data_IF_818561789310
#
_entry.id   IF_818561789310
#
_cell.length_a   1.000
_cell.length_b   1.000
_cell.length_c   1.000
_cell.angle_alpha   90.00
_cell.angle_beta   90.00
_cell.angle_gamma   90.00
#
_symmetry.space_group_name_H-M   'P 1'
#
loop_
_entity.id
_entity.type
_entity.pdbx_description
1 polymer ?
#
# COMPACT_ATOMS: atom_id res chain seq x y z
N UNK A 1 -54.88 20.47 -5.27
CA UNK A 1 -54.88 18.55 -4.35
C UNK A 1 -53.39 18.50 -4.14
N UNK A 2 -53.60 18.43 -3.07
CA UNK A 2 -52.26 17.35 -2.26
C UNK A 2 -51.94 15.86 -2.99
N UNK A 3 -51.28 15.43 -3.81
CA UNK A 3 -51.44 14.14 -4.14
C UNK A 3 -50.65 13.02 -2.74
N UNK A 4 -51.90 12.20 -2.31
CA UNK A 4 -51.34 11.15 -1.53
C UNK A 4 -49.63 10.79 -1.89
N UNK A 5 -48.82 10.94 -1.01
CA UNK A 5 -47.61 10.49 -1.30
C UNK A 5 -47.17 9.18 -1.73
N UNK A 6 -46.33 8.61 -2.58
CA UNK A 6 -46.22 7.17 -2.77
C UNK A 6 -46.18 6.30 -1.62
N UNK A 7 -46.53 4.89 -1.98
CA UNK A 7 -46.11 3.96 -0.46
C UNK A 7 -44.28 3.83 -0.76
N UNK A 8 -44.04 3.45 0.50
CA UNK A 8 -42.65 3.24 0.43
C UNK A 8 -42.40 1.98 -0.35
N UNK A 9 -43.11 0.91 -0.27
CA UNK A 9 -42.66 -0.07 -1.38
C UNK A 9 -42.31 0.05 -2.89
N UNK A 10 -43.55 1.07 -3.38
CA UNK A 10 -43.50 1.58 -4.45
C UNK A 10 -42.34 2.30 -5.14
N UNK A 11 -41.89 3.40 -4.10
CA UNK A 11 -41.13 4.54 -4.48
C UNK A 11 -39.44 3.32 -4.45
N UNK A 12 -39.28 2.32 -3.31
CA UNK A 12 -38.44 1.66 -3.60
C UNK A 12 -37.82 0.85 -4.66
N UNK A 13 -39.27 0.50 -5.18
CA UNK A 13 -38.96 -0.43 -6.50
C UNK A 13 -38.69 0.46 -8.09
N UNK A 14 -39.07 1.71 -7.47
CA UNK A 14 -38.78 2.80 -9.04
C UNK A 14 -37.66 2.97 -8.97
N UNK A 15 -36.49 3.07 -7.81
CA UNK A 15 -34.94 2.57 -7.52
C UNK A 15 -34.27 1.83 -7.80
N UNK A 16 -34.89 0.39 -8.11
CA UNK A 16 -33.89 -0.95 -8.76
C UNK A 16 -33.16 -0.56 -9.54
N UNK A 17 -33.25 0.45 -10.13
CA UNK A 17 -31.82 0.45 -11.17
C UNK A 17 -30.62 1.19 -10.64
N UNK A 18 -30.76 1.31 -9.35
CA UNK A 18 -29.50 1.84 -8.59
C UNK A 18 -28.68 0.64 -8.35
N UNK A 19 -28.88 -0.53 -8.47
CA UNK A 19 -28.57 -1.80 -7.94
C UNK A 19 -28.09 -2.04 -6.93
N UNK A 20 -28.91 -1.47 -6.16
CA UNK A 20 -28.68 -1.77 -3.90
C UNK A 20 -29.64 -2.68 -3.89
N UNK A 21 -29.39 -3.42 -2.57
CA UNK A 21 -30.40 -4.48 -1.88
C UNK A 21 -31.54 -3.50 -1.90
N UNK A 22 -32.85 -3.97 -2.08
CA UNK A 22 -33.96 -3.76 -1.67
C UNK A 22 -34.09 -2.84 -0.40
N UNK A 23 -33.98 -3.97 0.65
CA UNK A 23 -33.96 -3.45 1.81
C UNK A 23 -33.49 -1.58 2.21
N UNK A 24 -31.98 -1.29 1.67
CA UNK A 24 -31.44 -0.09 1.40
C UNK A 24 -32.47 0.91 0.47
N UNK A 25 -33.24 0.38 -0.71
CA UNK A 25 -33.62 1.38 -1.25
C UNK A 25 -35.00 1.34 -0.46
N UNK A 26 -35.52 0.74 0.39
CA UNK A 26 -36.74 1.04 1.23
C UNK A 26 -36.68 1.87 2.37
N UNK A 27 -35.15 1.99 3.00
CA UNK A 27 -34.67 3.48 3.98
C UNK A 27 -34.56 4.42 3.24
N UNK A 28 -34.26 4.85 1.97
CA UNK A 28 -34.13 5.86 0.87
C UNK A 28 -35.28 6.23 0.34
N UNK A 29 -36.37 5.01 0.32
CA UNK A 29 -38.19 5.67 0.43
C UNK A 29 -37.94 6.41 1.40
N UNK A 30 -38.10 5.70 2.57
CA UNK A 30 -38.79 6.50 4.21
C UNK A 30 -37.99 7.41 4.48
N UNK A 31 -36.86 7.57 4.10
CA UNK A 31 -36.61 9.16 4.27
C UNK A 31 -36.80 10.13 3.26
N UNK A 32 -37.25 10.09 1.96
CA UNK A 32 -37.30 11.03 1.22
C UNK A 32 -38.95 11.29 1.90
N UNK A 33 -39.82 10.40 2.20
CA UNK A 33 -41.48 10.59 2.47
C UNK A 33 -40.97 11.07 3.68
N UNK A 34 -40.39 10.78 4.56
CA UNK A 34 -40.15 11.72 6.12
C UNK A 34 -39.72 12.86 6.04
N UNK A 35 -38.67 13.58 5.31
CA UNK A 35 -38.46 14.72 4.15
C UNK A 35 -39.71 15.35 3.94
N UNK A 36 -40.90 14.59 3.46
CA UNK A 36 -41.72 15.47 2.76
C UNK A 36 -41.55 15.41 1.36
N UNK A 37 -40.45 15.12 0.67
CA UNK A 37 -40.16 15.29 -0.73
C UNK A 37 -40.19 14.03 -1.24
N UNK A 38 -40.92 13.22 -1.84
CA UNK A 38 -40.37 11.73 -2.70
C UNK A 38 -39.71 11.47 -3.68
N UNK A 39 -39.03 12.79 -3.95
CA UNK A 39 -38.38 13.12 -5.26
C UNK A 39 -37.13 12.81 -4.46
N UNK A 40 -36.48 13.24 -3.57
CA UNK A 40 -35.20 13.02 -2.80
C UNK A 40 -34.57 11.70 -2.67
N UNK A 41 -35.67 10.78 -2.96
CA UNK A 41 -35.44 8.99 -2.91
C UNK A 41 -33.98 8.81 -3.84
N UNK A 42 -34.61 9.21 -5.15
CA UNK A 42 -32.83 9.04 -6.22
C UNK A 42 -32.03 9.35 -5.76
N UNK A 43 -31.55 10.31 -5.05
CA UNK A 43 -30.53 11.10 -4.68
C UNK A 43 -29.86 10.58 -3.13
N UNK A 44 -30.88 10.47 -2.21
CA UNK A 44 -30.79 9.58 -1.17
C UNK A 44 -30.13 7.73 -1.35
N UNK A 45 -30.87 7.56 -2.54
CA UNK A 45 -30.47 6.09 -2.74
C UNK A 45 -29.32 5.79 -3.29
N UNK A 46 -28.28 6.88 -4.11
CA UNK A 46 -27.46 7.30 -4.71
C UNK A 46 -26.34 7.69 -3.78
N UNK A 47 -26.78 8.51 -2.69
CA UNK A 47 -25.26 8.63 -1.96
C UNK A 47 -25.19 7.65 -0.74
N UNK A 48 -26.46 6.86 -0.85
CA UNK A 48 -26.30 5.56 -0.09
C UNK A 48 -25.02 5.00 -0.92
N UNK A 49 -25.15 4.31 -2.00
CA UNK A 49 -24.64 3.73 -2.91
C UNK A 49 -23.05 4.21 -3.34
N UNK A 50 -22.85 5.61 -3.06
CA UNK A 50 -21.40 6.26 -2.98
C UNK A 50 -20.77 5.86 -1.30
N UNK A 51 -21.59 5.76 -0.28
CA UNK A 51 -20.67 5.42 0.83
C UNK A 51 -20.27 4.29 0.75
N UNK A 52 -20.64 2.74 0.14
CA UNK A 52 -20.21 1.91 0.17
C UNK A 52 -19.24 1.35 -1.10
N UNK A 53 -18.57 0.49 -0.66
CA UNK A 53 -17.09 0.29 -1.31
C UNK A 53 -17.16 -0.38 -2.34
N UNK A 54 -16.89 0.42 -3.27
CA UNK A 54 -17.08 0.17 -5.00
C UNK A 54 -15.86 0.23 -5.59
N UNK A 55 -15.73 -0.69 -7.12
CA UNK A 55 -14.53 -0.55 -7.67
C UNK A 55 -14.52 0.85 -8.45
N UNK A 56 -13.29 1.10 -8.86
CA UNK A 56 -13.30 2.63 -9.25
C UNK A 56 -11.75 2.83 -10.21
N UNK A 57 -11.69 3.61 -10.66
CA UNK A 57 -11.03 3.40 -11.72
C UNK A 57 -10.21 4.70 -12.02
N UNK A 58 -8.64 4.22 -11.57
CA UNK A 58 -7.72 5.06 -10.75
C UNK A 58 -7.29 6.11 -12.05
N UNK A 59 -7.11 6.93 -12.54
CA UNK A 59 -7.02 7.95 -13.76
C UNK A 59 -6.07 8.91 -13.14
N UNK A 60 -5.58 8.95 -11.35
CA UNK A 60 -4.61 10.19 -10.88
C UNK A 60 -3.39 10.12 -11.27
N UNK A 61 -2.63 8.89 -11.62
CA UNK A 61 -1.65 9.40 -11.79
C UNK A 61 -0.45 8.69 -10.71
N UNK A 62 -1.52 8.43 -9.43
CA UNK A 62 -0.41 7.99 -8.31
C UNK A 62 -0.81 6.27 -8.38
N UNK A 63 0.21 5.03 -8.73
CA UNK A 63 0.34 3.71 -8.82
C UNK A 63 -0.49 3.53 -7.55
N UNK A 64 -0.09 3.90 -6.19
CA UNK A 64 -0.32 2.78 -4.90
C UNK A 64 -1.02 4.20 -4.21
N UNK A 65 -1.98 4.26 -4.59
CA UNK A 65 -2.80 5.56 -4.16
C UNK A 65 -3.36 5.36 -2.78
N UNK A 66 -3.26 5.57 -1.85
CA UNK A 66 -3.34 5.71 -0.30
C UNK A 66 -5.03 5.79 -0.06
N UNK A 67 -5.69 6.78 -1.01
CA UNK A 67 -7.15 7.03 -0.67
C UNK A 67 -7.95 6.09 -1.26
N UNK A 68 -7.14 5.06 -2.47
CA UNK A 68 -7.85 4.23 -3.28
C UNK A 68 -7.78 2.78 -2.90
N UNK A 69 -7.02 2.57 -1.51
CA UNK A 69 -6.74 0.74 -1.12
C UNK A 69 -4.60 1.10 -1.67
N UNK A 70 -4.61 1.69 -1.82
CA UNK A 70 -2.72 1.60 -2.38
C UNK A 70 -2.69 0.85 -3.59
N UNK A 71 -1.71 -0.31 -3.83
CA UNK A 71 -1.82 -1.59 -4.98
C UNK A 71 -2.75 -2.17 -4.69
N UNK A 72 -3.43 -1.82 -6.19
CA UNK A 72 -4.20 -3.12 -6.53
C UNK A 72 -3.87 -4.23 -6.67
N UNK A 73 -4.65 -4.94 -6.75
CA UNK A 73 -4.38 -6.88 -6.29
C UNK A 73 -5.33 -7.71 -7.12
N UNK A 74 -4.22 -8.37 -8.07
CA UNK A 74 -4.84 -9.28 -9.28
C UNK A 74 -5.58 -10.64 -8.15
N UNK A 75 -6.31 -10.80 -7.73
CA UNK A 75 -6.42 -12.30 -6.90
C UNK A 75 -7.88 -12.30 -6.74
N UNK A 76 -8.11 -13.73 -7.15
CA UNK A 76 -9.54 -13.88 -7.37
C UNK A 76 -9.50 -14.98 -6.56
N UNK A 77 -10.46 -15.01 -5.41
CA UNK A 77 -10.60 -15.88 -4.12
C UNK A 77 -11.62 -17.06 -4.75
N UNK A 78 -11.37 -18.37 -4.92
CA UNK A 78 -12.14 -19.27 -4.89
C UNK A 78 -12.88 -19.61 -3.66
N UNK A 79 -14.11 -19.94 -3.90
CA UNK A 79 -14.97 -20.64 -2.79
C UNK A 79 -15.18 -22.11 -2.09
N UNK A 80 -13.91 -22.45 -2.11
CA UNK A 80 -13.18 -23.64 -1.53
C UNK A 80 -12.43 -22.96 0.18
N UNK A 81 -13.07 -23.98 0.82
CA UNK A 81 -11.38 -24.23 1.69
C UNK A 81 -10.14 -24.72 1.37
N UNK A 82 -9.25 -24.17 2.23
CA UNK A 82 -7.85 -24.34 1.60
C UNK A 82 -7.27 -24.85 3.10
N UNK A 83 -6.16 -25.18 2.90
CA UNK A 83 -5.55 -25.85 3.56
C UNK A 83 -4.18 -24.96 4.58
N UNK A 84 -5.06 -23.81 4.83
CA UNK A 84 -4.03 -22.91 6.02
C UNK A 84 -3.57 -23.04 6.81
N UNK A 85 -4.30 -23.79 7.86
CA UNK A 85 -3.57 -24.39 8.95
C UNK A 85 -3.54 -26.28 8.94
N UNK A 86 -3.87 -26.62 7.83
CA UNK A 86 -3.81 -27.76 8.16
C UNK A 86 -2.26 -28.37 6.90
N UNK A 87 -1.87 -29.30 7.65
CA UNK A 87 -0.24 -30.02 7.04
C UNK A 87 -0.64 -30.81 6.17
N UNK A 88 -1.04 -30.81 5.21
CA UNK A 88 -1.21 -31.91 3.93
C UNK A 88 -0.22 -33.30 3.85
N UNK A 89 0.94 -33.57 4.11
CA UNK A 89 1.97 -34.06 4.38
C UNK A 89 1.44 -34.60 5.42
N UNK A 90 1.71 -34.30 6.89
CA UNK A 90 1.18 -35.59 7.86
C UNK A 90 -0.27 -35.40 8.03
N UNK A 91 -1.33 -34.60 7.54
CA UNK A 91 -2.42 -34.89 8.18
C UNK A 91 -2.94 -34.16 9.24
N UNK A 92 -1.95 -33.13 9.76
CA UNK A 92 -1.79 -32.37 11.40
C UNK A 92 -2.34 -31.06 10.87
N UNK A 93 -2.76 -30.40 11.97
CA UNK A 93 -2.59 -28.91 12.02
C UNK A 93 -1.26 -28.37 11.80
N UNK A 94 -0.70 -27.59 10.94
CA UNK A 94 0.13 -26.63 10.67
C UNK A 94 0.37 -25.41 11.11
N UNK A 95 1.31 -24.51 11.21
CA UNK A 95 1.02 -23.65 10.97
C UNK A 95 0.75 -22.48 9.85
N UNK A 96 -0.38 -21.58 10.37
CA UNK A 96 -0.69 -20.55 8.99
C UNK A 96 0.13 -19.83 8.81
N UNK A 97 1.39 -19.34 9.19
CA UNK A 97 2.85 -18.36 8.62
C UNK A 97 3.79 -19.51 7.65
N UNK A 98 3.78 -20.79 7.62
CA UNK A 98 4.82 -21.61 7.20
C UNK A 98 4.59 -21.70 5.83
N UNK A 99 3.50 -21.65 4.92
CA UNK A 99 3.97 -21.54 3.29
C UNK A 99 4.76 -20.10 2.75
N UNK A 100 3.74 -19.43 3.24
CA UNK A 100 3.48 -17.61 3.27
C UNK A 100 5.31 -17.31 3.40
N UNK A 101 5.59 -17.33 4.43
CA UNK A 101 6.81 -17.09 5.81
C UNK A 101 8.25 -17.95 4.86
N UNK A 102 8.01 -18.59 4.34
CA UNK A 102 8.91 -19.38 3.22
C UNK A 102 8.78 -19.25 2.07
N UNK A 103 8.08 -18.20 1.13
CA UNK A 103 8.30 -17.83 0.03
C UNK A 103 8.46 -16.48 0.79
N UNK A 104 8.40 -15.27 1.51
CA UNK A 104 8.63 -14.33 1.67
C UNK A 104 10.18 -14.79 2.04
N UNK A 105 10.95 -15.40 2.83
CA UNK A 105 12.42 -15.65 3.22
C UNK A 105 13.24 -15.79 1.69
N UNK A 106 12.17 -17.17 0.82
CA UNK A 106 13.24 -17.27 -0.18
C UNK A 106 13.30 -15.93 -1.14
N UNK A 107 12.05 -15.47 -1.49
CA UNK A 107 11.85 -14.06 -2.32
C UNK A 107 12.99 -12.65 -2.08
N UNK A 108 13.30 -12.63 -0.29
CA UNK A 108 14.10 -11.72 0.32
C UNK A 108 15.83 -12.24 0.66
N UNK A 109 15.77 -13.51 0.34
CA UNK A 109 17.13 -14.28 0.95
C UNK A 109 17.14 -14.21 1.67
N UNK A 110 16.55 -14.59 2.92
CA UNK A 110 16.34 -14.23 4.47
C UNK A 110 16.16 -15.74 5.03
N UNK A 111 16.92 -16.14 6.51
CA UNK A 111 16.38 -17.51 6.60
C UNK A 111 15.26 -17.73 7.21
N UNK A 112 14.56 -16.48 8.05
CA UNK A 112 13.18 -16.89 8.03
C UNK A 112 11.88 -15.63 8.08
N UNK A 113 11.06 -15.87 7.67
CA UNK A 113 9.80 -14.32 7.78
C UNK A 113 8.18 -14.39 8.34
N UNK A 114 7.95 -13.74 8.62
CA UNK A 114 6.20 -13.88 9.24
C UNK A 114 5.68 -12.51 8.53
N UNK A 115 4.57 -12.78 8.69
CA UNK A 115 3.10 -12.26 8.13
C UNK A 115 3.00 -11.45 9.62
N UNK A 116 1.65 -10.36 9.14
CA UNK A 116 1.25 -9.71 10.24
C UNK A 116 0.14 -8.38 9.45
N UNK A 117 -0.50 -8.15 10.05
CA UNK A 117 -1.84 -6.78 9.31
C UNK A 117 -1.19 -5.75 8.38
N UNK A 118 -0.15 -5.06 8.46
CA UNK A 118 0.46 -4.43 8.22
C UNK A 118 1.66 -3.71 9.23
N UNK A 119 2.82 -2.90 7.74
CA UNK A 119 3.83 -2.99 8.41
C UNK A 119 4.31 -2.25 10.23
N UNK A 120 3.01 -1.34 10.53
CA UNK A 120 3.01 -0.78 12.21
C UNK A 120 2.89 -1.84 12.83
N UNK A 121 2.18 -3.02 12.61
CA UNK A 121 2.42 -3.81 13.28
C UNK A 121 3.27 -4.84 13.51
N UNK A 122 4.08 -4.88 12.27
CA UNK A 122 5.43 -5.72 12.16
C UNK A 122 6.50 -4.86 12.97
N UNK A 123 6.83 -3.21 12.96
CA UNK A 123 7.47 -2.71 13.91
C UNK A 123 7.35 -3.34 15.79
N UNK A 124 5.54 -3.03 15.91
CA UNK A 124 5.18 -2.81 17.24
C UNK A 124 5.55 -4.36 18.01
N UNK A 125 5.69 -5.43 17.05
CA UNK A 125 5.49 -6.63 17.01
C UNK A 125 7.05 -6.73 17.56
N UNK A 126 8.04 -6.54 16.89
CA UNK A 126 9.32 -6.38 16.76
C UNK A 126 10.06 -5.98 18.03
N UNK A 127 9.42 -5.04 18.35
CA UNK A 127 9.85 -4.48 19.63
C UNK A 127 9.45 -4.75 20.79
N UNK A 128 7.91 -4.90 20.60
CA UNK A 128 7.28 -5.83 22.09
C UNK A 128 7.91 -6.83 22.30
N UNK A 129 8.64 -7.69 21.13
CA UNK A 129 8.79 -9.06 21.11
C UNK A 129 10.44 -9.64 21.71
N UNK A 130 11.34 -8.12 21.20
CA UNK A 130 12.80 -8.02 21.46
C UNK A 130 12.89 -7.00 21.86
N UNK A 131 12.62 -6.37 22.95
CA UNK A 131 12.84 -4.65 23.18
C UNK A 131 12.00 -4.43 24.72
N UNK A 132 10.90 -4.86 24.63
CA UNK A 132 10.74 -4.61 26.16
C UNK A 132 10.78 -4.08 27.33
N UNK A 133 10.70 -3.33 28.11
CA UNK A 133 11.43 -2.72 29.11
C UNK A 133 12.80 -2.32 29.05
N UNK A 134 13.23 -2.53 27.47
CA UNK A 134 14.57 -2.23 27.08
C UNK A 134 14.88 -0.91 26.22
N UNK A 135 16.26 -0.38 26.19
CA UNK A 135 16.08 0.87 25.12
C UNK A 135 16.46 0.42 23.94
N UNK A 136 15.80 1.04 23.01
CA UNK A 136 15.91 0.89 21.54
C UNK A 136 16.68 2.26 21.21
N UNK A 137 18.17 1.91 20.34
CA UNK A 137 18.90 3.18 19.84
C UNK A 137 17.92 3.61 18.22
N UNK A 138 17.54 4.63 18.47
CA UNK A 138 17.34 5.26 17.18
C UNK A 138 17.78 7.13 17.00
N UNK A 139 18.09 7.13 15.48
CA UNK A 139 18.39 8.39 14.85
C UNK A 139 17.65 9.15 15.32
N UNK A 140 17.43 10.71 16.07
CA UNK A 140 16.94 11.48 15.85
C UNK A 140 16.42 12.01 15.11
N UNK A 141 16.62 12.07 13.92
CA UNK A 141 16.39 12.42 12.47
C UNK A 141 15.72 11.46 11.47
N UNK A 142 15.54 10.18 12.66
CA UNK A 142 14.66 8.46 11.80
C UNK A 142 13.11 8.42 13.10
N UNK A 143 13.14 9.81 13.79
CA UNK A 143 12.26 9.90 14.78
C UNK A 143 10.99 10.25 14.63
N UNK A 144 10.14 9.82 13.55
CA UNK A 144 9.36 10.44 12.35
C UNK A 144 7.88 9.82 12.21
N UNK A 145 6.87 10.70 11.65
CA UNK A 145 6.13 10.38 11.64
C UNK A 145 5.58 9.89 10.52
N UNK A 146 5.14 8.86 9.95
CA UNK A 146 4.75 8.51 8.77
C UNK A 146 3.12 8.06 8.37
N UNK A 147 2.70 8.10 7.27
CA UNK A 147 1.20 8.36 6.94
C UNK A 147 0.33 7.56 8.02
N UNK A 148 -1.24 8.30 8.53
CA UNK A 148 -1.84 8.04 9.05
C UNK A 148 -1.91 8.19 10.75
N UNK A 149 -0.89 9.24 11.12
CA UNK A 149 -0.53 9.16 12.14
C UNK A 149 0.58 8.31 13.06
N UNK A 150 0.94 7.21 12.48
CA UNK A 150 2.02 6.45 13.12
C UNK A 150 3.62 6.90 12.97
N UNK A 151 3.80 7.76 14.50
CA UNK A 151 4.75 8.12 15.21
C UNK A 151 5.73 7.21 15.67
N UNK A 152 7.17 6.79 15.45
CA UNK A 152 7.92 6.01 15.85
C UNK A 152 7.64 6.10 16.83
N UNK A 153 7.74 7.16 18.19
CA UNK A 153 8.38 7.20 19.64
C UNK A 153 6.74 6.66 20.40
N UNK A 154 5.84 6.86 19.71
CA UNK A 154 4.59 6.57 19.87
C UNK A 154 4.40 4.92 20.30
N UNK A 155 4.71 4.25 18.92
CA UNK A 155 4.45 3.00 18.62
C UNK A 155 5.65 2.43 19.48
N UNK A 156 6.87 2.99 19.67
CA UNK A 156 7.58 2.30 21.06
C UNK A 156 7.28 2.71 22.27
N UNK A 157 6.71 3.56 22.51
CA UNK A 157 6.01 3.55 24.13
C UNK A 157 5.07 2.57 24.00
N UNK A 158 3.94 2.34 23.17
CA UNK A 158 3.10 1.29 22.98
C UNK A 158 3.44 -0.26 23.00
N UNK A 159 4.54 -0.21 23.22
CA UNK A 159 5.07 -1.45 22.72
C UNK A 159 5.92 -1.90 24.16
N UNK A 160 6.45 -0.98 25.28
CA UNK A 160 6.60 -1.03 26.11
C UNK A 160 8.53 -1.05 26.17
N UNK A 161 8.75 -0.85 25.05
CA UNK A 161 10.00 -0.33 24.97
C UNK A 161 10.64 1.56 24.97
N UNK A 162 11.82 1.14 25.57
CA UNK A 162 11.95 2.85 25.92
C UNK A 162 13.06 3.30 24.84
N UNK A 163 12.55 4.67 24.17
CA UNK A 163 13.14 5.08 22.71
C UNK A 163 14.70 5.69 23.33
N UNK A 164 15.59 5.37 23.09
CA UNK A 164 17.19 6.23 23.42
C UNK A 164 17.66 6.70 21.86
N UNK A 165 17.38 8.06 22.21
CA UNK A 165 17.82 9.25 20.78
C UNK A 165 18.94 9.34 20.84
N UNK A 166 19.35 9.04 19.33
CA UNK A 166 20.73 9.11 19.08
C UNK A 166 21.18 10.11 17.58
N UNK A 167 22.44 10.76 18.14
CA UNK A 167 22.47 12.23 17.27
C UNK A 167 21.52 13.47 17.17
N UNK A 168 21.50 13.79 16.27
CA UNK A 168 20.95 14.80 16.01
C UNK A 168 19.97 14.87 14.72
N UNK A 169 18.91 15.74 14.51
CA UNK A 169 18.11 15.69 13.25
C UNK A 169 18.70 15.58 12.36
N UNK A 170 19.66 16.26 11.98
CA UNK A 170 20.12 16.22 10.34
C UNK A 170 21.37 15.56 10.24
N UNK A 171 21.92 14.75 11.14
CA UNK A 171 23.17 14.49 11.69
C UNK A 171 23.33 13.16 12.57
N UNK A 172 23.57 11.81 12.08
CA UNK A 172 23.67 10.83 13.52
C UNK A 172 24.75 10.02 12.74
N UNK A 173 25.48 9.63 13.68
CA UNK A 173 26.85 9.35 13.24
C UNK A 173 27.44 8.06 13.77
N UNK A 174 27.59 6.84 13.43
CA UNK A 174 28.25 5.34 14.07
C UNK A 174 28.86 5.94 15.67
N UNK A 175 29.43 6.95 15.70
CA UNK A 175 30.17 7.34 17.13
C UNK A 175 28.77 7.64 17.74
N UNK A 176 27.87 7.96 17.91
CA UNK A 176 27.11 8.88 18.87
C UNK A 176 26.27 7.20 19.44
N UNK A 177 26.04 6.20 17.79
CA UNK A 177 25.43 5.30 18.82
C UNK A 177 26.46 4.57 19.82
N UNK A 178 27.81 3.98 19.13
CA UNK A 178 28.75 3.66 20.54
C UNK A 178 28.49 3.87 21.42
N UNK A 179 28.35 5.97 21.66
CA UNK A 179 28.33 6.81 22.84
C UNK A 179 27.02 6.42 23.80
N UNK A 180 26.02 6.17 22.78
CA UNK A 180 24.48 5.74 23.39
C UNK A 180 24.46 4.26 24.01
N UNK A 181 25.16 3.23 23.36
CA UNK A 181 24.90 2.03 23.87
C UNK A 181 26.19 1.58 25.31
N UNK A 182 27.11 2.60 24.95
CA UNK A 182 28.59 2.43 26.13
C UNK A 182 28.11 3.01 27.58
N UNK A 183 26.96 4.04 27.65
CA UNK A 183 26.41 4.56 28.51
C UNK A 183 26.22 3.80 29.72
N UNK A 184 26.60 3.56 31.11
CA UNK A 184 26.25 3.04 32.09
C UNK A 184 24.59 2.77 32.66
N UNK A 185 23.76 3.67 32.22
CA UNK A 185 22.85 3.83 32.41
C UNK A 185 21.45 3.42 31.26
N UNK A 186 21.82 2.63 30.21
CA UNK A 186 21.63 2.41 29.02
C UNK A 186 21.27 0.92 28.93
N UNK A 187 20.32 0.08 28.56
CA UNK A 187 20.05 -1.45 28.66
C UNK A 187 19.81 -1.81 27.10
N UNK A 188 20.76 -1.34 26.10
CA UNK A 188 20.39 -1.30 24.46
C UNK A 188 19.83 -2.65 24.21
N UNK A 189 18.51 -2.97 23.55
CA UNK A 189 18.30 -4.48 23.34
C UNK A 189 18.94 -4.17 21.39
N UNK A 190 18.53 -3.36 21.07
CA UNK A 190 18.61 -3.29 19.38
C UNK A 190 18.77 -1.86 19.25
N UNK A 191 18.89 -1.85 17.73
CA UNK A 191 19.25 -0.39 16.97
C UNK A 191 17.89 -0.10 15.90
N UNK A 192 17.24 0.48 16.06
CA UNK A 192 16.13 0.68 14.83
C UNK A 192 16.40 1.93 14.06
N UNK A 193 16.90 1.19 12.91
CA UNK A 193 17.00 2.33 11.46
C UNK A 193 15.67 2.74 11.09
N UNK A 194 14.99 3.71 10.52
CA UNK A 194 13.95 3.74 10.20
C UNK A 194 14.06 5.06 8.48
N UNK A 195 13.61 3.81 7.27
CA UNK A 195 13.80 4.87 6.14
C UNK A 195 12.84 5.46 5.92
N UNK A 196 13.04 7.19 5.81
CA UNK A 196 12.16 8.09 5.72
C UNK A 196 10.84 7.90 3.81
N UNK A 197 10.25 6.79 4.16
CA UNK A 197 9.65 6.59 2.96
C UNK A 197 8.61 7.41 2.17
N UNK A 198 8.39 8.63 2.83
CA UNK A 198 7.53 9.33 2.41
C UNK A 198 7.73 11.20 2.27
N UNK A 199 9.01 11.06 3.06
CA UNK A 199 10.12 12.80 2.41
C UNK A 199 11.16 12.20 2.25
N UNK A 200 11.94 13.13 2.13
CA UNK A 200 13.72 13.50 1.99
C UNK A 200 13.50 14.49 2.94
N UNK A 201 14.95 14.46 3.75
CA UNK A 201 15.88 15.27 4.05
C UNK A 201 16.99 15.90 3.15
N UNK A 202 17.06 16.88 2.52
CA UNK A 202 18.05 17.03 1.75
C UNK A 202 19.16 18.62 2.73
N UNK A 203 19.93 18.60 2.40
CA UNK A 203 20.88 19.76 2.38
C UNK A 203 22.26 19.35 3.09
N UNK A 204 22.70 19.35 4.61
CA UNK A 204 23.48 18.74 5.31
C UNK A 204 23.36 18.15 6.25
N UNK A 205 23.23 17.23 5.76
CA UNK A 205 22.77 15.74 6.58
C UNK A 205 23.45 14.84 6.37
N UNK A 206 24.03 13.56 7.47
CA UNK A 206 24.46 12.86 7.54
C UNK A 206 24.07 11.29 8.00
N UNK A 207 23.47 9.98 7.67
CA UNK A 207 23.21 9.17 8.14
C UNK A 207 23.89 8.20 8.25
N UNK A 208 23.58 7.15 9.31
CA UNK A 208 24.57 5.83 9.55
C UNK A 208 24.07 4.89 8.91
N UNK A 209 24.71 3.83 7.86
CA UNK A 209 24.28 3.12 6.99
C UNK A 209 24.11 1.84 7.44
N UNK A 210 23.33 0.99 7.22
CA UNK A 210 23.21 -0.46 8.24
C UNK A 210 24.00 -1.61 8.20
N UNK A 211 25.60 -1.26 7.25
CA UNK A 211 26.78 -2.56 7.46
C UNK A 211 27.61 -1.37 8.71
N UNK A 212 27.39 -0.10 8.63
CA UNK A 212 27.99 0.77 9.63
C UNK A 212 27.32 0.11 11.20
N UNK A 213 26.02 0.19 11.23
CA UNK A 213 25.44 -0.16 12.38
C UNK A 213 25.51 -1.57 12.50
N UNK A 214 25.99 -2.68 11.90
CA UNK A 214 25.98 -4.07 11.89
C UNK A 214 27.50 -4.18 12.51
N UNK A 215 28.33 -3.65 12.86
CA UNK A 215 29.65 -3.39 13.57
C UNK A 215 29.24 -2.99 14.97
N UNK A 216 28.13 -2.77 15.44
CA UNK A 216 28.28 -2.44 16.85
C UNK A 216 27.91 -3.62 17.59
N UNK A 217 27.47 -4.90 17.12
CA UNK A 217 27.80 -6.18 17.64
C UNK A 217 26.13 -6.09 18.63
N UNK A 218 25.12 -5.35 18.32
CA UNK A 218 24.35 -5.29 18.25
C UNK A 218 22.88 -5.99 17.39
N UNK A 219 22.26 -6.64 18.18
CA UNK A 219 20.59 -6.51 16.49
C UNK A 219 20.66 -4.89 16.12
N UNK A 220 20.48 -5.09 14.95
CA UNK A 220 19.86 -3.91 13.79
C UNK A 220 18.85 -4.45 13.38
N UNK A 221 17.97 -3.82 13.60
CA UNK A 221 16.40 -3.97 12.85
C UNK A 221 16.13 -2.65 11.93
N UNK A 222 15.79 -3.05 10.68
CA UNK A 222 16.08 -1.51 9.38
C UNK A 222 14.22 -1.76 9.03
N UNK A 223 13.68 -1.08 9.20
CA UNK A 223 11.98 -0.26 8.89
C UNK A 223 12.26 0.24 7.63
N UNK A 224 12.52 -0.46 6.44
CA UNK A 224 12.64 0.06 4.92
C UNK A 224 11.19 0.68 4.65
N UNK A 225 9.55 -0.30 5.45
CA UNK A 225 8.63 0.25 4.80
C UNK A 225 7.95 0.35 3.35
N UNK A 226 8.53 0.56 2.65
CA UNK A 226 8.30 0.80 0.73
C UNK A 226 8.19 -0.65 0.24
N UNK A 227 8.57 -2.46 0.92
CA UNK A 227 8.17 -3.70 0.30
C UNK A 227 9.03 -3.67 -1.05
N UNK A 228 10.64 -3.05 -1.40
CA UNK A 228 10.95 -3.60 -2.31
C UNK A 228 11.75 -4.95 -1.77
N UNK A 229 11.21 -5.53 -2.28
CA UNK A 229 12.13 -7.28 -1.81
C UNK A 229 13.67 -7.55 -2.51
N UNK A 230 14.11 -7.17 -3.92
CA UNK A 230 15.11 -7.26 -4.36
C UNK A 230 15.34 -5.76 -5.33
N UNK A 231 16.63 -5.07 -5.30
CA UNK A 231 17.04 -3.44 -5.38
C UNK A 231 17.28 -4.19 -7.30
N UNK A 232 17.84 -5.65 -7.58
CA UNK A 232 18.01 -5.96 -9.07
C UNK A 232 16.68 -6.14 -9.46
N UNK A 233 15.62 -6.29 -9.36
CA UNK A 233 14.41 -7.01 -9.59
C UNK A 233 14.02 -7.83 -10.47
N UNK A 234 14.50 -8.62 -10.38
CA UNK A 234 15.12 -9.47 -11.62
C UNK A 234 13.94 -10.70 -11.55
N UNK A 235 12.56 -9.64 -11.81
CA UNK A 235 11.31 -10.04 -11.94
C UNK A 235 10.69 -8.94 -13.24
N UNK A 236 11.82 -8.10 -13.53
CA UNK A 236 11.71 -7.00 -14.47
C UNK A 236 12.33 -7.25 -15.87
N UNK A 237 11.77 -6.79 -16.97
CA UNK A 237 12.79 -7.99 -17.96
C UNK A 237 13.70 -7.12 -18.38
N UNK A 238 13.58 -5.89 -18.78
CA UNK A 238 14.80 -4.50 -18.48
C UNK A 238 15.39 -3.96 -16.83
N UNK A 239 15.09 -5.17 -15.91
CA UNK A 239 16.14 -4.82 -14.69
C UNK A 239 15.70 -3.76 -13.92
N UNK A 240 15.97 -3.09 -12.84
CA UNK A 240 15.31 -1.93 -12.40
C UNK A 240 15.45 -0.56 -12.66
N UNK A 241 14.12 -0.15 -12.89
CA UNK A 241 14.21 1.11 -13.54
C UNK A 241 14.94 2.30 -12.55
N UNK A 242 15.65 3.44 -13.15
CA UNK A 242 15.69 4.36 -12.48
C UNK A 242 15.80 5.08 -11.91
N UNK A 243 14.16 5.29 -11.28
CA UNK A 243 13.32 5.94 -10.32
C UNK A 243 13.68 4.98 -8.89
N UNK A 244 14.06 3.94 -8.98
CA UNK A 244 14.31 3.14 -7.95
C UNK A 244 15.74 2.98 -7.15
N UNK A 245 16.44 3.96 -7.73
CA UNK A 245 17.76 4.37 -7.16
C UNK A 245 17.84 5.29 -6.24
N UNK A 246 18.15 4.22 -4.97
CA UNK A 246 18.71 4.98 -3.64
C UNK A 246 17.09 4.67 -2.64
N UNK A 247 16.00 3.50 -3.54
CA UNK A 247 15.45 3.03 -2.79
C UNK A 247 15.86 1.67 -1.96
N UNK A 248 15.80 1.38 -0.51
CA UNK A 248 16.27 0.44 0.34
C UNK A 248 15.12 -1.00 -0.23
N UNK A 249 16.17 -1.93 -0.38
CA UNK A 249 14.99 -3.54 -0.46
C UNK A 249 15.89 -3.98 0.26
N UNK A 250 14.61 -5.39 0.87
CA UNK A 250 14.72 -6.04 1.52
C UNK A 250 15.86 -7.36 1.72
N UNK A 251 16.36 -7.70 0.86
CA UNK A 251 17.42 -8.55 0.04
C UNK A 251 18.66 -7.67 0.20
N UNK A 252 19.09 -6.30 0.26
CA UNK A 252 20.16 -5.99 0.10
C UNK A 252 20.54 -5.29 1.79
N UNK A 253 19.37 -5.21 2.11
CA UNK A 253 19.55 -4.52 3.82
C UNK A 253 19.83 -5.49 4.79
N UNK A 254 19.27 -6.89 4.45
CA UNK A 254 19.94 -7.93 5.07
C UNK A 254 21.35 -8.54 5.02
N UNK A 255 21.67 -8.08 3.43
CA UNK A 255 23.36 -8.43 2.73
C UNK A 255 24.07 -7.48 3.53
N UNK A 256 23.73 -6.52 3.63
CA UNK A 256 24.22 -5.30 4.26
C UNK A 256 24.29 -5.51 5.99
N UNK A 257 23.92 -6.45 6.22
CA UNK A 257 24.14 -7.17 8.03
C UNK A 257 22.64 -6.78 9.09
N UNK A 258 22.00 -6.16 8.71
CA UNK A 258 20.36 -6.00 8.87
C UNK A 258 19.98 -7.64 9.71
N UNK A 259 19.64 -7.60 10.84
CA UNK A 259 19.20 -8.66 11.68
C UNK A 259 17.52 -9.46 11.32
N UNK A 260 17.00 -8.08 11.03
CA UNK A 260 15.41 -8.24 10.73
C UNK A 260 15.48 -6.94 9.69
N UNK A 261 14.59 -6.99 8.78
CA UNK A 261 13.85 -6.02 8.11
C UNK A 261 12.47 -6.46 8.28
N UNK A 262 12.03 -4.97 8.15
CA UNK A 262 10.11 -4.78 8.41
C UNK A 262 10.01 -4.07 7.25
N UNK A 263 8.92 -3.97 6.83
CA UNK A 263 8.29 -3.69 5.52
C UNK A 263 6.70 -4.05 5.14
N UNK A 264 6.33 -3.17 4.08
CA UNK A 264 4.98 -3.18 3.75
C UNK A 264 4.47 -3.96 2.44
N UNK A 265 3.26 -4.43 2.60
CA UNK A 265 2.97 -5.44 1.00
C UNK A 265 2.64 -4.20 0.24
N UNK A 266 1.47 -3.66 0.40
CA UNK A 266 0.47 -2.95 -0.30
C UNK A 266 1.71 -1.57 -0.69
N UNK A 267 2.65 -1.75 -0.56
CA UNK A 267 3.56 -0.81 -1.62
C UNK A 267 4.28 -1.31 -2.54
N UNK A 268 5.57 -0.76 -3.08
CA UNK A 268 6.56 -1.23 -3.91
C UNK A 268 6.04 -2.69 -4.47
N UNK A 269 5.69 -3.97 -3.46
CA UNK A 269 5.60 -5.24 -3.83
C UNK A 269 4.16 -5.68 -4.26
N UNK A 270 3.59 -4.58 -4.18
CA UNK A 270 2.02 -4.89 -5.21
C UNK A 270 0.91 -5.54 -4.92
N UNK A 271 1.44 -5.90 -3.36
CA UNK A 271 0.41 -7.33 -2.68
C UNK A 271 -0.65 -6.63 -1.69
N UNK A 272 -1.48 -7.26 -1.41
CA UNK A 272 -2.14 -6.64 -0.74
C UNK A 272 -1.63 -6.52 1.15
N UNK A 273 -2.63 -5.46 1.66
CA UNK A 273 -1.88 -4.97 2.88
C UNK A 273 -1.74 -5.97 3.63
N UNK A 274 -0.51 -5.90 3.90
CA UNK A 274 0.41 -6.91 5.40
C UNK A 274 1.53 -6.38 5.57
N UNK A 275 2.26 -6.36 6.85
CA UNK A 275 3.34 -6.51 6.93
C UNK A 275 4.42 -7.37 7.20
N UNK A 276 5.68 -7.17 6.74
CA UNK A 276 6.56 -8.30 7.22
C UNK A 276 7.41 -7.92 7.92
N UNK A 277 8.11 -9.27 8.71
CA UNK A 277 9.62 -9.56 9.53
C UNK A 277 10.17 -10.50 8.95
N UNK A 278 11.04 -10.26 8.10
CA UNK A 278 12.35 -11.11 7.84
C UNK A 278 13.52 -10.93 8.36
N UNK A 279 14.52 -11.87 8.21
CA UNK A 279 15.94 -12.24 8.97
C UNK A 279 16.12 -13.18 9.47
N UNK A 280 17.11 -13.10 10.59
CA UNK A 280 17.54 -14.12 11.37
C UNK A 280 16.41 -15.05 11.79
N UNK A 281 16.38 -16.36 11.71
CA UNK A 281 15.56 -17.58 12.05
C UNK A 281 14.85 -17.39 13.81
N UNK A 282 16.18 -16.89 14.55
CA UNK A 282 16.06 -17.07 16.01
C UNK A 282 15.03 -15.63 16.42
N UNK A 283 15.11 -15.02 15.59
CA UNK A 283 14.34 -13.28 15.97
C UNK A 283 13.43 -13.48 15.23
N UNK A 284 12.97 -13.95 14.48
CA UNK A 284 11.52 -13.76 14.24
C UNK A 284 10.76 -15.21 14.83
N UNK A 285 11.48 -16.30 15.08
CA UNK A 285 10.80 -17.40 16.00
C UNK A 285 10.36 -16.40 17.10
N UNK A 286 11.14 -15.58 17.94
CA UNK A 286 10.82 -14.76 18.93
C UNK A 286 9.72 -13.71 18.96
N UNK A 287 9.75 -13.03 17.63
CA UNK A 287 8.04 -12.56 17.42
C UNK A 287 7.27 -12.95 16.92
N UNK A 288 7.07 -14.34 16.60
CA UNK A 288 6.19 -15.39 16.13
C UNK A 288 5.69 -16.15 17.60
N UNK A 289 6.47 -16.10 18.76
CA UNK A 289 5.96 -17.46 20.11
C UNK A 289 5.51 -15.54 20.58
N UNK A 290 5.52 -15.01 20.47
CA UNK A 290 4.82 -13.56 20.92
C UNK A 290 3.28 -13.51 20.96
N UNK A 291 2.39 -13.12 22.29
CA UNK A 291 1.36 -13.16 22.24
C UNK A 291 0.43 -12.32 21.01
N UNK A 292 1.07 -11.07 21.22
CA UNK A 292 0.54 -9.86 20.38
C UNK A 292 0.53 -10.54 18.42
N UNK A 293 1.61 -11.70 18.42
CA UNK A 293 1.60 -12.17 16.98
C UNK A 293 0.26 -12.63 16.65
N UNK A 294 -0.56 -13.36 17.38
CA UNK A 294 -2.10 -14.12 17.29
C UNK A 294 -2.66 -12.85 16.92
N UNK A 295 -2.92 -11.68 17.87
CA UNK A 295 -3.86 -10.48 17.42
C UNK A 295 -3.53 -9.46 16.15
N UNK A 296 -2.29 -10.02 15.83
CA UNK A 296 -1.74 -9.34 14.67
C UNK A 296 -2.05 -10.27 13.20
N UNK A 297 -2.47 -11.19 13.33
CA UNK A 297 -2.29 -12.48 12.25
C UNK A 297 -3.19 -11.65 11.25
N UNK A 298 -2.80 -11.72 9.88
CA UNK A 298 -3.62 -11.45 8.51
C UNK A 298 -4.47 -12.47 8.55
N UNK A 299 -5.71 -11.83 7.74
CA UNK A 299 -6.57 -13.47 7.58
C UNK A 299 -6.48 -13.98 6.36
N UNK A 300 -7.21 -15.13 5.74
CA UNK A 300 -6.54 -16.07 5.12
C UNK A 300 -6.77 -15.75 3.66
N UNK A 301 -7.74 -14.57 3.58
CA UNK A 301 -7.91 -13.81 2.18
C UNK A 301 -6.59 -13.19 1.83
N UNK A 302 -6.37 -12.49 2.76
CA UNK A 302 -5.37 -11.82 2.76
C UNK A 302 -3.77 -12.82 2.02
N UNK A 303 -3.79 -13.93 3.11
CA UNK A 303 -2.30 -14.93 2.50
C UNK A 303 -2.81 -15.92 1.27
N UNK A 304 -3.80 -16.23 1.31
CA UNK A 304 -4.38 -16.14 -0.52
C UNK A 304 -3.93 -15.30 -1.39
N UNK A 305 -3.94 -14.13 -1.29
CA UNK A 305 -3.66 -13.27 -2.31
C UNK A 305 -2.04 -12.90 -2.32
N UNK A 306 -1.32 -13.01 -1.01
CA UNK A 306 0.10 -13.04 -0.53
C UNK A 306 0.76 -14.41 -1.42
N UNK A 307 0.14 -15.38 -1.10
CA UNK A 307 0.55 -16.63 -2.16
C UNK A 307 1.11 -16.08 -3.29
N UNK A 308 0.08 -16.21 -4.12
CA UNK A 308 -0.21 -15.16 -5.61
C UNK A 308 0.72 -14.19 -5.89
N UNK A 309 0.49 -13.59 -5.43
CA UNK A 309 1.87 -12.20 -5.34
C UNK A 309 3.20 -12.83 -5.00
N UNK A 310 3.60 -13.83 -4.41
CA UNK A 310 4.95 -13.99 -4.01
C UNK A 310 4.92 -14.79 -4.87
N UNK A 311 3.95 -16.25 -5.83
CA UNK A 311 4.19 -16.89 -6.53
C UNK A 311 4.91 -16.05 -8.05
N UNK A 312 4.00 -15.23 -8.36
CA UNK A 312 4.50 -14.49 -9.27
C UNK A 312 6.02 -13.82 -9.55
N UNK A 313 6.30 -13.07 -7.87
CA UNK A 313 8.12 -12.43 -7.86
C UNK A 313 8.73 -13.86 -8.43
N UNK A 314 8.70 -15.14 -7.44
CA UNK A 314 9.22 -16.43 -7.65
C UNK A 314 9.32 -16.65 -9.31
N UNK A 315 8.05 -16.92 -9.75
CA UNK A 315 8.06 -17.23 -11.32
C UNK A 315 8.73 -16.25 -12.39
N UNK A 316 9.15 -15.24 -11.32
CA UNK A 316 9.89 -13.74 -12.49
C UNK A 316 8.99 -12.91 -13.56
N UNK A 317 7.17 -13.46 -12.74
CA UNK A 317 5.85 -13.13 -13.66
C UNK A 317 5.73 -11.82 -13.03
N UNK A 318 5.96 -11.46 -12.16
CA UNK A 318 5.57 -10.04 -11.35
C UNK A 318 5.21 -8.79 -12.37
N UNK A 319 6.16 -8.58 -13.28
CA UNK A 319 6.13 -7.38 -14.36
C UNK A 319 4.63 -7.44 -14.69
N UNK A 320 4.03 -8.54 -15.04
CA UNK A 320 2.89 -9.08 -15.72
C UNK A 320 1.58 -9.05 -15.07
N UNK A 321 2.06 -9.99 -14.00
CA UNK A 321 1.15 -10.03 -13.33
C UNK A 321 0.55 -9.65 -11.62
N UNK A 322 1.36 -8.74 -11.55
CA UNK A 322 0.95 -7.73 -10.45
C UNK A 322 0.96 -6.82 -11.38
N UNK A 323 -0.40 -5.52 -11.12
CA UNK A 323 -0.65 -4.64 -11.30
C UNK A 323 -0.13 -3.60 -11.09
N UNK A 324 0.54 -3.36 -9.83
CA UNK A 324 1.80 -2.28 -9.59
C UNK A 324 2.88 -2.12 -10.46
N UNK A 325 3.68 -3.47 -10.92
CA UNK A 325 4.40 -3.73 -11.68
C UNK A 325 4.08 -3.35 -13.34
N UNK A 326 2.86 -3.60 -13.48
CA UNK A 326 2.50 -3.68 -15.07
C UNK A 326 2.48 -2.01 -15.33
N UNK A 327 1.48 -1.60 -14.18
CA UNK A 327 1.46 0.03 -14.68
C UNK A 327 2.57 0.61 -14.51
N UNK A 328 3.87 0.61 -13.68
CA UNK A 328 4.83 1.52 -13.27
C UNK A 328 5.71 0.71 -14.55
N UNK A 329 6.12 -0.14 -15.38
CA UNK A 329 7.26 -0.41 -16.23
C UNK A 329 6.58 -0.50 -17.55
N UNK A 330 4.73 -0.14 -18.01
CA UNK A 330 4.50 0.65 -19.26
C UNK A 330 5.12 1.35 -19.91
N UNK A 331 5.67 1.60 -20.76
CA UNK A 331 6.34 2.30 -22.03
C UNK A 331 5.48 3.61 -22.14
N UNK A 332 5.98 4.69 -21.97
CA UNK A 332 5.66 5.86 -22.47
C UNK A 332 5.01 5.80 -24.08
N UNK A 333 5.38 5.33 -25.06
CA UNK A 333 4.89 5.08 -26.12
C UNK A 333 3.77 4.01 -26.15
N UNK A 334 3.30 3.35 -25.53
CA UNK A 334 2.16 2.74 -25.17
C UNK A 334 0.99 3.38 -24.92
N UNK A 335 1.79 4.46 -23.72
CA UNK A 335 0.39 5.29 -23.28
C UNK A 335 -0.09 5.93 -24.33
N UNK A 336 0.83 6.81 -25.10
CA UNK A 336 0.41 7.73 -26.02
C UNK A 336 -0.37 7.27 -27.51
N UNK A 337 -0.19 6.34 -27.52
CA UNK A 337 -0.89 5.25 -28.42
C UNK A 337 -2.54 5.00 -27.66
N UNK A 338 -2.41 4.79 -26.71
CA UNK A 338 -3.97 4.83 -26.06
C UNK A 338 -4.27 6.11 -26.11
N UNK A 339 -3.35 6.67 -25.53
CA UNK A 339 -4.36 8.10 -25.22
C UNK A 339 -5.01 8.83 -26.64
N UNK A 340 -4.19 8.92 -27.47
CA UNK A 340 -4.39 8.87 -29.28
C UNK A 340 -5.65 8.45 -29.68
N UNK A 341 -5.85 7.02 -29.58
CA UNK A 341 -6.70 6.51 -29.55
C UNK A 341 -8.29 7.14 -28.67
N UNK A 342 -8.00 7.49 -27.34
CA UNK A 342 -9.37 7.98 -26.71
C UNK A 342 -9.56 8.83 -27.66
N UNK A 343 -8.39 10.40 -27.56
CA UNK A 343 -8.78 11.67 -28.22
C UNK A 343 -9.51 10.91 -29.35
N UNK A 344 -9.40 10.25 -30.65
CA UNK A 344 -9.75 10.18 -31.81
C UNK A 344 -10.81 9.63 -31.47
N UNK A 345 -11.49 8.41 -30.73
CA UNK A 345 -12.89 8.27 -30.18
C UNK A 345 -13.79 8.94 -29.83
N UNK A 346 -13.37 10.09 -28.90
CA UNK A 346 -14.47 10.96 -28.49
C UNK A 346 -14.10 12.43 -28.82
N UNK A 347 -12.89 12.78 -29.41
CA UNK A 347 -13.13 14.41 -29.72
C UNK A 347 -12.97 14.83 -28.86
N UNK A 348 -12.45 14.63 -27.37
CA UNK A 348 -12.18 15.12 -26.24
C UNK A 348 -11.17 15.10 -25.92
N UNK A 349 -10.58 16.30 -25.05
CA UNK A 349 -9.40 16.43 -24.92
C UNK A 349 -8.07 16.51 -25.73
N UNK A 350 -6.87 16.76 -25.49
CA UNK A 350 -5.39 16.91 -25.89
C UNK A 350 -4.47 15.83 -25.04
N UNK A 351 -3.59 15.33 -25.77
CA UNK A 351 -2.45 14.36 -25.39
C UNK A 351 -1.55 15.12 -24.81
N UNK A 352 -1.09 14.58 -23.59
CA UNK A 352 0.24 15.42 -23.00
C UNK A 352 1.03 14.02 -22.50
N UNK A 353 2.35 15.08 -22.07
CA UNK A 353 3.36 14.49 -21.37
C UNK A 353 3.15 14.71 -19.89
N UNK A 354 2.90 13.95 -18.68
CA UNK A 354 2.75 13.73 -17.59
C UNK A 354 3.86 13.12 -16.48
N UNK A 355 3.17 13.39 -15.19
CA UNK A 355 4.12 12.42 -14.53
C UNK A 355 3.18 12.12 -13.96
N UNK A 356 3.65 10.53 -13.15
CA UNK A 356 3.07 9.31 -12.27
C UNK A 356 3.80 9.51 -11.09
N UNK A 357 3.00 9.04 -9.86
CA UNK A 357 3.83 8.59 -9.08
C UNK A 357 3.99 7.30 -8.51
N UNK A 358 4.69 6.93 -8.15
CA UNK A 358 5.09 5.31 -6.98
C UNK A 358 3.67 4.91 -6.37
N UNK A 359 3.56 5.98 -5.13
CA UNK A 359 2.94 6.43 -4.61
C UNK A 359 3.35 6.95 -3.16
N UNK A 360 2.30 7.23 -2.14
CA UNK A 360 2.81 7.92 -0.74
C UNK A 360 3.54 6.67 0.00
N UNK A 361 4.75 6.97 0.20
CA UNK A 361 5.26 5.74 1.51
C UNK A 361 6.01 5.00 0.55
N UNK A 362 6.60 5.71 -0.57
CA UNK A 362 7.70 4.64 -1.27
C UNK A 362 8.42 5.71 -2.21
N UNK A 363 9.68 5.79 -2.56
CA UNK A 363 10.33 6.19 -3.73
C UNK A 363 10.25 7.85 -3.45
N UNK A 364 10.29 8.78 -2.56
CA UNK A 364 9.95 9.95 -2.25
C UNK A 364 10.76 11.25 -2.86
N UNK A 365 9.41 12.01 -3.73
CA UNK A 365 9.86 12.87 -4.35
C UNK A 365 10.53 12.55 -5.74
N UNK A 366 9.81 11.39 -6.20
CA UNK A 366 10.10 10.71 -7.80
C UNK A 366 9.00 10.66 -8.05
N UNK A 367 9.18 10.75 -9.47
CA UNK A 367 8.63 10.66 -10.93
C UNK A 367 8.75 9.98 -11.68
N UNK A 368 7.66 9.48 -12.50
CA UNK A 368 7.90 8.38 -13.84
C UNK A 368 6.77 9.36 -14.90
N UNK A 369 8.09 9.26 -15.94
CA UNK A 369 7.45 9.33 -17.12
C UNK A 369 6.03 9.54 -17.52
N UNK A 370 5.02 9.98 -17.95
CA UNK A 370 3.78 9.22 -18.22
C UNK A 370 2.97 10.18 -19.11
N UNK A 371 1.94 9.63 -19.67
CA UNK A 371 1.47 10.36 -20.77
C UNK A 371 -0.54 10.45 -20.62
N UNK A 372 -1.23 11.53 -20.30
CA UNK A 372 -2.57 11.44 -20.01
C UNK A 372 -3.02 12.49 -20.96
N UNK A 373 -4.35 12.64 -20.77
CA UNK A 373 -5.33 13.66 -20.98
C UNK A 373 -5.49 14.58 -20.39
N UNK A 374 -5.53 15.64 -20.99
CA UNK A 374 -6.12 17.13 -20.41
C UNK A 374 -7.46 17.82 -20.84
N UNK A 375 -8.44 18.18 -20.29
CA UNK A 375 -9.70 18.91 -20.76
C UNK A 375 -10.20 19.36 -19.90
N UNK A 376 -10.43 20.75 -20.77
CA UNK A 376 -10.54 22.08 -19.95
C UNK A 376 -11.66 21.95 -19.13
N UNK A 377 -11.89 22.87 -18.38
CA UNK A 377 -12.62 22.58 -16.68
C UNK A 377 -12.39 21.54 -16.01
N UNK A 378 -13.30 22.25 -14.55
CA UNK A 378 -13.38 20.79 -13.70
C UNK A 378 -14.67 20.15 -14.08
N UNK A 379 -14.37 18.78 -14.15
CA UNK A 379 -15.42 17.10 -14.74
C UNK A 379 -15.11 16.39 -13.78
N UNK A 380 -14.49 16.38 -12.32
CA UNK A 380 -14.31 15.86 -11.64
C UNK A 380 -15.36 15.15 -10.94
N UNK A 381 -16.77 15.92 -10.50
CA UNK A 381 -17.67 15.75 -9.85
C UNK A 381 -18.20 14.72 -11.41
N UNK A 382 -18.42 14.74 -12.43
CA UNK A 382 -18.90 14.26 -13.46
C UNK A 382 -18.61 12.81 -13.40
N UNK A 383 -17.17 12.65 -13.16
CA UNK A 383 -16.34 11.81 -13.84
C UNK A 383 -16.43 10.78 -12.33
N UNK A 384 -16.65 11.45 -11.17
CA UNK A 384 -17.15 10.61 -9.93
C UNK A 384 -18.12 9.59 -9.75
N UNK A 385 -19.33 10.32 -10.35
CA UNK A 385 -20.48 10.04 -10.50
C UNK A 385 -21.38 8.84 -11.79
N UNK A 386 -19.88 8.73 -12.62
CA UNK A 386 -20.34 7.82 -13.72
C UNK A 386 -19.62 6.50 -12.69
N UNK A 387 -20.49 5.50 -13.81
CA UNK A 387 -20.41 3.93 -13.42
C UNK A 387 -19.62 3.18 -14.42
N UNK A 388 -18.55 2.54 -14.08
CA UNK A 388 -17.61 3.13 -12.60
C UNK A 388 -17.05 4.14 -12.50
N UNK A 389 -16.94 4.62 -10.70
CA UNK A 389 -16.57 5.87 -10.61
C UNK A 389 -14.61 6.42 -11.65
N UNK A 390 -14.59 7.33 -12.24
CA UNK A 390 -13.40 7.66 -12.17
C UNK A 390 -12.90 8.69 -11.45
N UNK A 391 -11.76 8.33 -10.79
CA UNK A 391 -11.01 9.58 -10.40
C UNK A 391 -10.08 10.25 -10.73
N UNK A 392 -9.77 11.18 -10.87
CA UNK A 392 -8.80 12.00 -11.74
C UNK A 392 -8.67 13.08 -11.25
N UNK A 393 -7.25 14.33 -11.36
CA UNK A 393 -7.15 15.34 -10.54
C UNK A 393 -7.11 16.39 -11.46
N UNK A 394 -7.60 17.68 -11.11
CA UNK A 394 -7.26 18.86 -11.33
C UNK A 394 -6.16 19.65 -11.51
N UNK A 395 -5.69 19.92 -12.49
CA UNK A 395 -3.83 21.16 -12.74
C UNK A 395 -4.46 22.45 -13.46
N UNK A 396 -4.27 23.46 -13.09
CA UNK A 396 -4.19 24.64 -14.01
C UNK A 396 -5.78 24.90 -14.46
N UNK A 397 -7.39 24.44 -13.65
CA UNK A 397 -8.32 24.61 -13.71
C UNK A 397 -8.89 23.76 -15.30
N UNK A 398 -7.97 22.48 -15.46
CA UNK A 398 -7.93 21.53 -16.36
C UNK A 398 -8.10 20.07 -16.10
N UNK A 399 -9.04 18.92 -16.29
CA UNK A 399 -9.32 17.77 -15.77
C UNK A 399 -7.89 16.93 -16.43
N UNK A 400 -7.26 16.73 -15.63
CA UNK A 400 -6.01 15.77 -15.86
C UNK A 400 -6.47 13.79 -15.58
N UNK A 401 -6.16 13.36 -16.92
CA UNK A 401 -6.52 11.63 -17.06
C UNK A 401 -5.09 11.14 -17.07
N UNK A 402 -4.57 10.76 -16.13
CA UNK A 402 -3.17 9.84 -16.01
C UNK A 402 -3.21 8.45 -16.41
N UNK A 403 -2.96 8.05 -17.94
CA UNK A 403 -3.57 6.87 -18.67
C UNK A 403 -2.44 5.66 -17.72
N UNK A 404 -0.92 5.55 -17.28
CA UNK A 404 -0.58 4.79 -16.35
C UNK A 404 -0.96 4.04 -15.41
N UNK A 405 -2.22 4.63 -14.81
CA UNK A 405 -2.89 4.00 -13.59
C UNK A 405 -4.55 3.58 -13.96
N UNK A 406 -4.35 3.92 -15.04
CA UNK A 406 -5.87 3.22 -15.91
C UNK A 406 -6.06 1.90 -16.44
N UNK A 407 -6.57 1.07 -15.90
CA UNK A 407 -6.17 -0.33 -16.55
C UNK A 407 -6.66 -0.04 -18.35
N UNK A 408 -5.89 -1.23 -18.99
CA UNK A 408 -6.40 -0.59 -20.52
C UNK A 408 -7.68 -1.30 -21.10
N UNK A 409 -8.25 -2.59 -19.79
CA UNK A 409 -9.38 -2.89 -20.07
C UNK A 409 -10.45 -1.91 -19.89
N UNK A 410 -10.33 -1.02 -19.06
CA UNK A 410 -11.21 0.27 -18.95
C UNK A 410 -11.02 1.53 -20.21
N UNK A 411 -10.16 1.29 -20.84
CA UNK A 411 -10.41 2.24 -21.85
C UNK A 411 -11.43 2.39 -22.54
N UNK A 412 -12.30 1.46 -23.03
CA UNK A 412 -13.63 1.68 -23.31
C UNK A 412 -14.49 2.10 -22.51
N UNK A 413 -14.93 1.87 -21.22
CA UNK A 413 -15.70 2.66 -20.04
C UNK A 413 -14.93 4.27 -20.40
N UNK A 414 -13.78 4.45 -20.18
CA UNK A 414 -13.39 5.66 -20.00
C UNK A 414 -13.52 6.88 -21.43
N UNK A 415 -13.68 5.89 -22.36
CA UNK A 415 -14.16 6.56 -23.77
C UNK A 415 -15.74 6.95 -23.84
N UNK A 416 -16.32 6.05 -23.13
CA UNK A 416 -17.89 6.63 -23.16
C UNK A 416 -17.94 7.37 -21.69
N UNK A 417 -17.33 7.68 -20.89
CA UNK A 417 -17.66 8.58 -19.96
C UNK A 417 -17.21 9.66 -20.38
N UNK A 418 -16.17 10.11 -21.05
CA UNK A 418 -15.83 11.10 -21.82
C UNK A 418 -16.49 11.89 -22.78
N UNK A 419 -17.26 10.94 -23.78
CA UNK A 419 -17.86 11.34 -24.54
C UNK A 419 -19.73 11.76 -23.67
N UNK A 420 -19.94 11.86 -22.20
CA UNK A 420 -20.82 12.13 -21.76
C UNK A 420 -20.91 13.79 -21.17
N UNK A 421 -19.37 14.17 -20.46
CA UNK A 421 -18.97 14.78 -20.30
C UNK A 421 -18.48 16.35 -20.92
N UNK A 422 -18.64 16.31 -22.43
CA UNK A 422 -18.61 16.53 -23.79
C UNK A 422 -19.57 17.26 -23.89
#
# INVERSE_FOLDING_TARGET
>A
MTSRPPSVDSLARSLAHIGLPHPLLVDAARQAIAAGDPQLAEQIANDIAQCLLVPVINATGVIAHTNLGRSPVAHTQTARAQNLEFDLTTGQRGSRQAGIGQLVARACGAESAMVVNNNAAAVMLVLAALAQGRDVAVSRGESVEIGGGFRVPEVMEQSGARLLDVGTTNRTRLADYRKAIDRKTTDVALVLKVHPSNYRVEGFVEETAVDELATLGITVVSDIGSGLLDAACPWLNDGPPSWLNGEPAAKQTLANGADLVTFSGDKLMGGPQSGFIVGRADLVQACAAHPLARALRPGGLVLASLHNTLMSYLARTAQKDIPFWRMATTSVGELRKRAQTIVEHTGVGQVVDCESLPGAGSAPGITIKSVGLVIDGDHLVALRNYQPPIIARVKDRSTMIDLRTVDPSDDAVLIEALKKIH
#
